data_IF_279408943663
#
_entry.id   IF_279408943663
#
_cell.length_a   1.000
_cell.length_b   1.000
_cell.length_c   1.000
_cell.angle_alpha   90.00
_cell.angle_beta   90.00
_cell.angle_gamma   90.00
#
_symmetry.space_group_name_H-M   'P 1'
#
loop_
_entity.id
_entity.type
_entity.pdbx_description
1 polymer ?
#
# COMPACT_ATOMS: atom_id res chain seq x y z
N UNK A 1 -20.15 12.35 -1.00
CA UNK A 1 -19.02 13.27 -1.65
C UNK A 1 -17.87 14.08 -0.92
N UNK A 2 -16.81 14.29 -1.90
CA UNK A 2 -15.65 14.45 -1.31
C UNK A 2 -15.34 15.84 -2.09
N UNK A 3 -13.98 16.74 -1.69
CA UNK A 3 -13.49 17.99 -2.25
C UNK A 3 -12.27 17.62 -2.38
N UNK A 4 -11.90 17.91 -3.67
CA UNK A 4 -10.48 17.73 -4.58
C UNK A 4 -10.20 18.95 -5.03
N UNK A 5 -8.65 19.02 -5.05
CA UNK A 5 -7.89 20.29 -5.76
C UNK A 5 -7.88 19.60 -7.17
N UNK A 6 -8.43 20.49 -8.27
CA UNK A 6 -8.60 20.09 -9.73
C UNK A 6 -6.89 20.51 -10.31
N UNK A 7 -6.59 18.99 -11.19
CA UNK A 7 -5.65 19.64 -11.93
C UNK A 7 -5.87 19.45 -13.53
N UNK A 8 -5.68 20.19 -13.99
CA UNK A 8 -5.96 20.46 -15.40
C UNK A 8 -4.96 18.96 -16.72
N UNK A 9 -6.20 18.35 -17.55
CA UNK A 9 -5.79 17.44 -18.13
C UNK A 9 -6.28 17.45 -19.63
N UNK A 10 -5.47 16.97 -20.71
CA UNK A 10 -6.56 16.96 -21.85
C UNK A 10 -7.59 15.63 -22.05
N UNK A 11 -8.65 15.86 -22.68
CA UNK A 11 -9.50 14.86 -22.55
C UNK A 11 -10.78 15.06 -21.98
N UNK A 12 -11.71 14.20 -22.50
CA UNK A 12 -13.08 14.26 -22.08
C UNK A 12 -13.48 13.60 -20.81
N UNK A 13 -12.74 12.67 -19.73
CA UNK A 13 -13.13 12.02 -19.09
C UNK A 13 -12.34 12.84 -17.24
N UNK A 14 -12.85 12.08 -16.37
CA UNK A 14 -12.20 12.65 -15.04
C UNK A 14 -11.10 11.31 -14.36
N UNK A 15 -10.12 11.85 -14.66
CA UNK A 15 -8.99 11.11 -14.02
C UNK A 15 -8.98 11.12 -12.28
N UNK A 16 -9.48 9.70 -11.71
CA UNK A 16 -9.65 9.78 -10.18
C UNK A 16 -8.85 9.15 -10.16
N UNK A 17 -8.08 9.65 -8.22
CA UNK A 17 -7.16 9.00 -7.46
C UNK A 17 -7.84 7.50 -7.04
N UNK A 18 -7.01 6.39 -7.47
CA UNK A 18 -7.21 5.02 -7.51
C UNK A 18 -7.78 4.77 -6.20
N UNK A 19 -6.86 5.25 -4.79
CA UNK A 19 -7.42 4.83 -3.73
C UNK A 19 -9.08 5.79 -2.92
N UNK A 20 -9.52 6.64 -3.68
CA UNK A 20 -10.76 6.93 -3.63
C UNK A 20 -12.22 6.18 -3.97
N UNK A 21 -11.62 5.41 -5.49
CA UNK A 21 -12.47 4.75 -5.56
C UNK A 21 -13.26 3.73 -4.98
N UNK A 22 -13.05 3.48 -3.82
CA UNK A 22 -13.63 2.53 -2.59
C UNK A 22 -14.87 3.37 -2.45
N UNK A 23 -14.67 4.88 -1.99
CA UNK A 23 -15.30 5.86 -1.11
C UNK A 23 -16.34 5.64 -1.93
N UNK A 24 -16.22 5.86 -3.13
CA UNK A 24 -17.25 6.44 -4.10
C UNK A 24 -17.62 4.99 -4.83
N UNK A 25 -17.39 3.54 -4.73
CA UNK A 25 -18.18 2.72 -5.01
C UNK A 25 -17.80 3.07 -6.64
N UNK A 26 -16.61 4.09 -7.49
CA UNK A 26 -16.19 4.06 -8.75
C UNK A 26 -15.33 2.70 -9.02
N UNK A 27 -15.48 2.88 -10.63
CA UNK A 27 -15.08 1.78 -11.48
C UNK A 27 -14.63 2.71 -12.82
N UNK A 28 -13.83 2.41 -13.50
CA UNK A 28 -13.57 2.93 -14.77
C UNK A 28 -14.43 1.89 -16.22
N UNK A 29 -15.11 1.56 -16.06
CA UNK A 29 -16.39 0.98 -17.07
C UNK A 29 -17.10 1.89 -17.68
N UNK A 30 -17.43 3.11 -17.61
CA UNK A 30 -18.79 3.93 -17.77
C UNK A 30 -19.24 5.23 -16.77
N UNK A 31 -18.61 4.78 -15.66
CA UNK A 31 -19.25 5.26 -14.24
C UNK A 31 -19.53 7.09 -14.65
N UNK A 32 -20.14 7.84 -14.41
CA UNK A 32 -20.67 9.16 -14.43
C UNK A 32 -20.39 9.83 -12.98
N UNK A 33 -19.77 10.69 -12.71
CA UNK A 33 -19.73 11.60 -11.39
C UNK A 33 -20.43 13.39 -11.63
N UNK A 34 -20.66 13.85 -10.83
CA UNK A 34 -21.42 15.32 -10.85
C UNK A 34 -19.96 16.15 -10.10
N UNK A 35 -19.94 17.00 -10.58
CA UNK A 35 -18.93 17.91 -10.05
C UNK A 35 -19.81 19.77 -9.47
N UNK A 36 -19.31 19.74 -8.76
CA UNK A 36 -19.80 20.71 -7.77
C UNK A 36 -19.15 21.38 -7.65
N UNK A 37 -19.22 23.21 -7.73
CA UNK A 37 -18.20 24.18 -7.17
C UNK A 37 -18.54 25.10 -6.38
N UNK A 38 -17.72 25.14 -5.35
CA UNK A 38 -18.51 26.11 -4.01
C UNK A 38 -17.88 27.41 -4.26
N UNK A 39 -19.07 28.09 -4.38
CA UNK A 39 -19.29 29.40 -4.89
C UNK A 39 -18.85 30.55 -3.68
N UNK A 40 -19.24 29.99 -2.52
CA UNK A 40 -19.04 31.18 -1.26
C UNK A 40 -17.62 30.97 -0.41
N UNK A 41 -17.17 31.95 0.06
CA UNK A 41 -16.09 31.54 0.76
C UNK A 41 -16.01 30.60 1.86
N UNK A 42 -17.07 30.53 2.58
CA UNK A 42 -17.61 29.63 3.61
C UNK A 42 -17.56 28.27 3.38
N UNK A 43 -18.47 28.19 2.02
CA UNK A 43 -18.27 27.04 1.26
C UNK A 43 -16.80 26.40 0.98
N UNK A 44 -16.57 27.07 0.53
CA UNK A 44 -14.30 27.05 -0.10
C UNK A 44 -13.86 26.60 1.50
N UNK A 45 -14.15 27.26 2.47
CA UNK A 45 -13.36 26.66 3.57
C UNK A 45 -13.72 25.39 4.32
N UNK A 46 -15.23 25.22 3.91
CA UNK A 46 -15.50 24.18 4.66
C UNK A 46 -15.09 22.55 3.82
N UNK A 47 -14.87 22.52 1.71
CA UNK A 47 -14.61 21.98 0.68
C UNK A 47 -13.07 21.80 1.63
N UNK A 48 -12.27 22.72 2.11
CA UNK A 48 -10.70 22.68 2.29
C UNK A 48 -10.64 21.96 3.94
N UNK A 49 -11.41 21.63 4.18
CA UNK A 49 -10.78 21.67 6.11
C UNK A 49 -11.64 20.45 6.41
N UNK A 50 -13.27 20.22 5.65
CA UNK A 50 -13.65 18.98 6.69
C UNK A 50 -14.04 17.97 5.06
N UNK A 51 -13.92 18.49 3.41
CA UNK A 51 -14.55 17.25 2.64
C UNK A 51 -12.86 17.17 1.75
N UNK A 52 -12.29 17.39 2.25
CA UNK A 52 -10.66 16.83 1.40
C UNK A 52 -10.69 15.57 1.53
N UNK A 53 -10.65 14.93 0.25
CA UNK A 53 -9.78 13.09 0.64
C UNK A 53 -9.22 12.60 1.30
N UNK A 54 -8.15 13.79 1.67
CA UNK A 54 -7.25 13.47 2.45
C UNK A 54 -7.81 13.82 3.84
N UNK A 55 -8.69 14.39 4.06
CA UNK A 55 -8.78 14.42 5.47
C UNK A 55 -10.40 13.49 5.50
N UNK A 56 -10.43 12.70 4.79
CA UNK A 56 -11.41 11.52 5.08
C UNK A 56 -10.80 10.43 5.25
N UNK A 57 -9.89 10.12 5.87
CA UNK A 57 -9.10 8.69 5.56
C UNK A 57 -10.09 7.38 6.51
N UNK A 58 -10.72 7.47 7.57
CA UNK A 58 -11.71 6.85 8.21
C UNK A 58 -13.10 6.86 7.55
N UNK A 59 -13.65 5.31 7.71
CA UNK A 59 -15.06 5.76 7.11
C UNK A 59 -15.93 6.17 8.04
N UNK A 60 -16.91 7.06 8.13
CA UNK A 60 -17.88 7.47 9.21
C UNK A 60 -18.46 6.25 10.02
N UNK A 61 -19.28 5.10 9.05
CA UNK A 61 -19.22 4.01 9.28
C UNK A 61 -18.89 3.24 11.01
N UNK A 62 -18.00 3.24 10.67
CA UNK A 62 -17.43 1.92 11.44
C UNK A 62 -15.73 2.35 12.02
N UNK A 63 -15.42 3.82 11.43
CA UNK A 63 -13.89 4.00 12.18
C UNK A 63 -12.84 3.35 11.27
N UNK A 64 -13.08 2.60 10.52
CA UNK A 64 -11.76 1.69 9.78
C UNK A 64 -11.42 2.50 8.53
N UNK A 65 -9.98 2.57 8.24
CA UNK A 65 -9.70 2.98 6.95
C UNK A 65 -10.54 2.83 5.93
N UNK A 66 -10.32 3.82 5.10
CA UNK A 66 -11.66 3.83 3.69
C UNK A 66 -10.83 3.81 2.98
N UNK A 67 -9.59 4.73 2.65
CA UNK A 67 -8.11 4.62 2.00
C UNK A 67 -7.11 3.59 1.91
N UNK A 68 -7.51 2.62 1.14
CA UNK A 68 -6.98 1.17 1.45
C UNK A 68 -6.34 0.44 0.03
N UNK A 69 -6.05 0.48 -0.26
CA UNK A 69 -4.85 -0.58 -1.56
C UNK A 69 -5.74 -1.55 -2.16
N UNK A 70 -6.07 -1.68 -3.23
CA UNK A 70 -6.92 -2.84 -3.17
C UNK A 70 -6.75 -3.59 -4.76
N UNK A 71 -7.42 -4.27 -5.47
CA UNK A 71 -7.23 -4.94 -6.81
C UNK A 71 -5.51 -5.14 -7.10
N UNK A 72 -4.84 -4.19 -8.06
CA UNK A 72 -3.69 -4.64 -8.52
C UNK A 72 -2.82 -4.08 -7.35
N UNK A 73 -3.12 -2.94 -6.57
CA UNK A 73 -2.18 -2.59 -5.75
C UNK A 73 -1.53 -3.67 -4.40
N UNK A 74 -2.93 -4.47 -4.11
CA UNK A 74 -2.75 -5.45 -3.19
C UNK A 74 -1.90 -6.37 -3.80
N UNK A 75 -2.16 -6.51 -4.44
CA UNK A 75 -1.62 -8.19 -5.22
C UNK A 75 0.06 -7.80 -5.48
N UNK A 76 0.34 -6.59 -6.16
CA UNK A 76 1.83 -6.09 -6.08
C UNK A 76 2.44 -6.10 -4.63
N UNK A 77 1.86 -5.72 -3.72
CA UNK A 77 1.68 -5.58 -1.60
C UNK A 77 2.30 -6.85 -1.40
N UNK A 78 1.18 -7.94 -1.37
CA UNK A 78 0.96 -9.51 -1.32
C UNK A 78 2.50 -9.58 -1.96
N UNK A 79 2.58 -9.96 -3.18
CA UNK A 79 3.86 -10.52 -4.31
C UNK A 79 4.87 -10.33 -3.02
N UNK A 80 5.73 -8.80 -3.24
CA UNK A 80 6.71 -8.25 -2.71
C UNK A 80 7.00 -8.93 -0.93
N UNK A 81 5.44 -9.22 -0.38
CA UNK A 81 5.66 -9.95 1.23
C UNK A 81 5.71 -11.15 1.40
N UNK A 82 5.59 -12.06 0.35
CA UNK A 82 5.93 -13.30 -0.10
C UNK A 82 6.83 -14.17 0.60
N UNK A 83 7.21 -15.28 1.54
CA UNK A 83 8.30 -15.71 2.00
C UNK A 83 8.90 -16.04 1.39
N UNK A 84 10.52 -16.30 1.43
CA UNK A 84 11.51 -16.64 0.43
C UNK A 84 11.55 -17.96 0.35
N UNK A 85 12.32 -18.22 -1.12
CA UNK A 85 11.86 -19.03 -2.14
C UNK A 85 12.93 -20.67 -1.29
N UNK A 86 13.75 -19.69 -0.57
CA UNK A 86 15.28 -20.54 0.29
C UNK A 86 14.93 -20.07 1.65
N UNK A 87 14.92 -20.82 2.59
CA UNK A 87 15.09 -20.14 3.92
C UNK A 87 16.33 -20.06 4.56
N UNK A 88 16.88 -20.83 4.26
CA UNK A 88 18.20 -20.94 4.89
C UNK A 88 19.48 -20.46 4.55
N UNK A 89 19.80 -19.78 2.96
CA UNK A 89 20.70 -19.15 2.73
C UNK A 89 20.49 -17.66 2.48
N UNK A 90 21.46 -16.94 3.27
CA UNK A 90 21.14 -14.85 2.91
C UNK A 90 22.22 -15.07 1.93
N UNK A 91 21.50 -14.35 0.92
CA UNK A 91 22.36 -13.78 -0.82
C UNK A 91 22.68 -12.27 -0.49
N UNK A 92 22.75 -11.72 0.85
CA UNK A 92 23.40 -10.62 0.94
C UNK A 92 23.77 -9.83 1.98
N UNK A 93 24.62 -8.83 2.07
CA UNK A 93 24.41 -7.50 3.24
C UNK A 93 24.69 -6.40 2.57
N UNK A 94 23.44 -5.74 3.14
CA UNK A 94 22.97 -4.57 2.37
C UNK A 94 23.10 -3.45 3.90
N UNK A 95 23.47 -2.13 3.44
CA UNK A 95 23.74 -1.21 4.71
C UNK A 95 22.60 -0.31 4.69
N UNK A 96 21.61 -0.17 3.67
CA UNK A 96 20.71 1.26 3.20
C UNK A 96 19.96 0.48 2.41
N UNK A 97 19.01 1.09 2.30
CA UNK A 97 17.61 1.34 1.30
C UNK A 97 18.24 1.41 -0.41
N UNK A 98 19.08 2.42 -0.80
CA UNK A 98 19.98 2.32 -2.11
C UNK A 98 20.52 1.25 -2.35
N UNK A 99 21.16 0.40 -1.66
CA UNK A 99 21.76 -0.80 -2.25
C UNK A 99 21.06 -1.76 -2.54
N UNK A 100 19.82 -1.84 -1.60
CA UNK A 100 19.26 -3.08 -2.15
C UNK A 100 18.52 -2.78 -3.77
N UNK A 101 18.11 -1.56 -3.72
CA UNK A 101 17.51 -1.54 -5.21
C UNK A 101 18.62 -1.30 -5.87
N UNK A 102 19.87 -1.16 -5.93
CA UNK A 102 21.06 -1.25 -6.68
C UNK A 102 21.03 -2.68 -7.90
N UNK A 103 21.09 -3.53 -6.09
CA UNK A 103 21.29 -4.71 -6.18
C UNK A 103 20.26 -5.71 -7.06
N UNK A 104 19.28 -5.33 -6.69
CA UNK A 104 17.82 -5.38 -7.52
C UNK A 104 17.82 -4.95 -9.00
N UNK A 105 18.08 -3.96 -9.38
CA UNK A 105 18.30 -3.30 -10.79
C UNK A 105 19.46 -4.08 -11.24
N UNK A 106 20.25 -4.53 -10.48
CA UNK A 106 21.99 -4.89 -11.45
C UNK A 106 21.44 -6.56 -11.33
N UNK A 107 20.71 -7.09 -10.97
CA UNK A 107 20.23 -8.35 -10.82
C UNK A 107 20.91 -9.07 -10.06
N UNK A 108 21.91 -8.74 -9.42
CA UNK A 108 22.54 -9.59 -7.95
C UNK A 108 21.74 -9.69 -7.22
N UNK A 109 20.63 -9.92 -7.04
CA UNK A 109 18.93 -9.81 -5.87
C UNK A 109 18.08 -9.71 -6.53
N UNK A 110 16.97 -11.25 -5.80
CA UNK A 110 15.74 -11.27 -6.52
C UNK A 110 14.84 -10.60 -5.40
N UNK A 111 13.51 -10.26 -5.99
CA UNK A 111 12.76 -9.54 -4.68
C UNK A 111 12.37 -10.89 -3.73
N UNK A 112 12.56 -11.84 -3.94
CA UNK A 112 11.96 -13.09 -2.68
C UNK A 112 13.42 -13.27 -2.16
N UNK A 113 14.50 -13.01 -2.43
CA UNK A 113 15.98 -13.61 -1.70
C UNK A 113 16.40 -12.53 -0.32
N UNK A 114 16.30 -13.77 0.29
CA UNK A 114 16.74 -13.14 1.76
C UNK A 114 18.21 -12.77 2.40
N UNK A 115 18.24 -11.29 2.80
CA UNK A 115 18.82 -10.90 3.08
C UNK A 115 19.05 -10.12 4.51
N UNK A 116 20.16 -9.80 4.37
CA UNK A 116 20.54 -8.89 6.32
C UNK A 116 20.25 -7.21 5.64
N UNK A 117 19.60 -6.70 6.36
CA UNK A 117 20.01 -5.29 6.38
C UNK A 117 19.56 -4.17 7.23
N UNK A 118 19.40 -2.50 7.59
CA UNK A 118 19.05 -2.04 8.79
C UNK A 118 17.83 -1.51 8.45
N UNK A 119 17.40 -1.26 9.23
CA UNK A 119 16.11 -0.47 9.58
C UNK A 119 15.99 0.82 10.58
N UNK A 120 15.75 1.82 9.65
CA UNK A 120 16.01 2.86 11.22
C UNK A 120 14.41 3.21 11.88
N UNK A 121 14.24 3.27 13.21
CA UNK A 121 13.31 3.69 13.93
C UNK A 121 13.33 4.44 14.74
N UNK A 122 13.05 5.26 15.74
CA UNK A 122 12.89 6.12 16.39
C UNK A 122 12.74 5.36 18.29
N UNK A 123 13.18 6.15 19.11
CA UNK A 123 13.03 5.10 20.46
C UNK A 123 12.41 6.20 21.26
N UNK A 124 11.97 5.37 22.18
CA UNK A 124 10.99 6.38 23.02
C UNK A 124 11.37 8.12 23.78
N UNK A 125 12.89 8.15 23.54
CA UNK A 125 13.20 9.59 23.78
C UNK A 125 13.68 10.55 22.52
N UNK A 126 12.86 10.19 21.01
CA UNK A 126 12.95 10.65 19.67
C UNK A 126 14.80 10.16 19.22
N UNK A 127 15.10 9.62 19.77
CA UNK A 127 16.98 9.23 19.10
C UNK A 127 16.86 8.36 18.13
N UNK A 128 17.27 8.65 16.71
CA UNK A 128 17.60 6.97 16.12
C UNK A 128 17.88 5.83 16.61
N UNK A 129 17.09 4.44 16.42
CA UNK A 129 17.71 3.99 16.28
C UNK A 129 17.63 2.86 15.26
N UNK A 130 18.67 1.76 15.37
CA UNK A 130 19.20 1.19 14.26
C UNK A 130 19.48 -0.45 14.24
N UNK A 131 18.43 -1.08 14.29
CA UNK A 131 18.72 -2.66 13.93
C UNK A 131 18.51 -3.20 12.79
N UNK A 132 19.39 -4.73 13.26
CA UNK A 132 19.69 -5.89 11.88
C UNK A 132 18.47 -6.50 11.87
N UNK A 133 17.74 -6.17 10.50
CA UNK A 133 16.89 -7.75 10.62
C UNK A 133 17.49 -8.76 9.29
N UNK A 134 16.44 -9.85 9.20
CA UNK A 134 17.05 -10.79 8.47
C UNK A 134 15.63 -11.14 7.76
N UNK A 135 15.31 -10.79 6.28
CA UNK A 135 13.87 -10.60 5.65
C UNK A 135 14.74 -10.86 4.48
N UNK A 136 12.95 -10.70 3.85
CA UNK A 136 13.17 -10.52 2.24
C UNK A 136 13.37 -9.14 1.47
N UNK A 137 14.03 -9.10 0.58
CA UNK A 137 14.34 -7.51 -0.26
C UNK A 137 12.90 -7.32 -0.08
N UNK A 138 11.31 -7.67 -0.92
CA UNK A 138 10.73 -6.64 -1.07
C UNK A 138 9.44 -6.42 0.57
N UNK A 139 10.15 -7.26 2.24
CA UNK A 139 9.71 -6.69 3.08
C UNK A 139 10.50 -5.31 3.24
N UNK A 140 11.57 -5.44 2.89
CA UNK A 140 12.85 -4.35 3.09
C UNK A 140 12.29 -2.81 2.15
N UNK A 141 11.71 -3.34 0.64
CA UNK A 141 10.74 -2.62 0.06
C UNK A 141 10.01 -1.88 0.38
N UNK A 142 9.06 -2.78 1.10
CA UNK A 142 7.75 -2.18 2.01
C UNK A 142 8.45 -1.37 3.31
N UNK A 143 9.37 -1.94 4.22
CA UNK A 143 9.55 -1.35 4.95
C UNK A 143 10.46 0.06 4.83
N UNK A 144 11.11 0.82 3.69
CA UNK A 144 11.06 2.13 3.64
C UNK A 144 9.84 2.59 3.49
N UNK A 145 8.94 2.42 2.98
CA UNK A 145 7.75 3.13 3.31
C UNK A 145 7.04 3.88 4.63
N UNK A 146 7.71 2.84 5.84
CA UNK A 146 6.89 3.39 6.45
C UNK A 146 7.28 4.09 7.20
N UNK A 147 6.47 5.24 7.76
CA UNK A 147 6.84 6.69 8.52
C UNK A 147 7.67 5.89 9.95
N UNK A 148 8.64 6.96 10.42
CA UNK A 148 9.50 6.47 11.59
C UNK A 148 9.02 7.15 12.69
N UNK A 149 8.66 6.11 13.59
CA UNK A 149 7.89 6.37 14.54
C UNK A 149 8.31 5.53 15.94
N UNK A 150 7.96 5.20 17.21
CA UNK A 150 8.61 4.71 18.71
C UNK A 150 7.66 3.04 18.24
N UNK A 151 6.52 2.94 17.80
CA UNK A 151 5.76 2.02 17.50
C UNK A 151 5.70 1.45 16.44
N UNK A 152 5.84 2.44 15.58
CA UNK A 152 5.83 1.53 13.63
C UNK A 152 6.92 0.70 13.84
N UNK A 153 7.01 -0.52 14.27
CA UNK A 153 8.36 -1.56 13.84
C UNK A 153 8.34 -2.15 12.64
N UNK A 154 9.57 -2.80 12.48
CA UNK A 154 9.53 -3.38 10.85
C UNK A 154 8.76 -4.72 11.05
N UNK A 155 8.39 -5.42 11.89
CA UNK A 155 7.35 -6.43 12.52
C UNK A 155 5.93 -5.97 11.48
N UNK A 156 5.96 -5.37 11.54
CA UNK A 156 4.44 -4.82 10.53
C UNK A 156 4.20 -5.74 9.16
N UNK A 157 5.41 -5.05 8.55
CA UNK A 157 5.89 -5.60 7.18
C UNK A 157 6.62 -7.16 7.04
N UNK A 158 7.22 -7.47 7.97
CA UNK A 158 8.15 -8.68 8.00
C UNK A 158 6.86 -10.00 8.13
N UNK A 159 5.89 -9.98 7.55
CA UNK A 159 4.95 -10.93 7.18
C UNK A 159 4.27 -11.00 6.45
N UNK A 160 3.56 -11.97 5.58
CA UNK A 160 2.47 -12.12 4.91
C UNK A 160 1.10 -10.99 4.58
N UNK A 161 1.22 -9.94 3.78
CA UNK A 161 0.56 -8.66 3.26
C UNK A 161 -1.05 -8.76 3.10
N UNK A 162 -2.10 -9.48 3.37
CA UNK A 162 -3.10 -9.83 2.74
C UNK A 162 -4.02 -7.84 3.26
N UNK A 163 -5.07 -8.01 2.19
CA UNK A 163 -5.87 -6.82 2.62
C UNK A 163 -6.25 -6.32 3.60
N UNK A 164 -6.09 -7.72 4.77
CA UNK A 164 -7.10 -7.11 6.30
C UNK A 164 -5.70 -6.67 6.67
N UNK A 165 -4.51 -7.20 6.61
CA UNK A 165 -3.53 -6.46 7.81
C UNK A 165 -2.71 -5.13 6.83
N UNK A 166 -2.79 -5.38 5.43
CA UNK A 166 -2.55 -3.60 5.09
C UNK A 166 -3.74 -2.38 5.62
N UNK A 167 -4.88 -3.32 5.65
CA UNK A 167 -5.65 -1.92 6.64
C UNK A 167 -5.57 -1.54 7.85
N UNK A 168 -5.15 -2.99 8.78
CA UNK A 168 -4.64 -3.14 10.09
C UNK A 168 -3.16 -1.62 9.57
N UNK A 169 -2.29 -2.02 9.08
CA UNK A 169 -1.67 -1.58 9.03
C UNK A 169 -1.19 -0.20 8.92
N UNK A 170 -2.40 0.26 7.66
CA UNK A 170 -2.91 1.63 7.66
C UNK A 170 -3.21 2.61 9.01
N UNK A 171 -4.20 1.76 9.96
CA UNK A 171 -5.13 1.98 10.63
C UNK A 171 -3.89 2.29 12.01
N UNK A 172 -2.96 1.65 12.20
CA UNK A 172 -1.86 2.01 13.08
C UNK A 172 -1.17 3.28 12.66
N UNK A 173 -0.80 3.19 11.51
CA UNK A 173 0.23 4.47 11.24
C UNK A 173 -0.54 5.68 11.32
N UNK A 174 -2.12 5.55 10.82
CA UNK A 174 -3.07 6.78 11.34
C UNK A 174 -3.24 7.25 12.96
N UNK A 175 -3.16 6.22 13.46
CA UNK A 175 -3.27 6.37 15.21
C UNK A 175 -1.88 7.13 15.91
N UNK A 176 -0.81 6.68 15.34
CA UNK A 176 0.17 6.92 15.82
C UNK A 176 1.61 8.15 15.54
N UNK A 177 1.06 8.45 13.74
CA UNK A 177 1.68 9.12 12.70
C UNK A 177 0.61 10.28 12.78
N UNK A 178 -0.47 10.07 12.75
CA UNK A 178 -1.56 11.00 12.15
C UNK A 178 -1.52 10.76 10.60
N UNK A 179 -2.63 11.62 10.31
CA UNK A 179 -3.38 12.21 9.15
C UNK A 179 -2.08 12.26 8.13
N UNK A 180 -1.64 13.60 7.80
CA UNK A 180 -0.41 13.39 6.57
C UNK A 180 0.52 12.74 6.80
N UNK A 181 0.72 11.86 7.83
CA UNK A 181 2.07 10.55 7.30
C UNK A 181 1.46 9.55 6.66
N UNK A 182 0.02 9.41 7.13
CA UNK A 182 -0.51 8.26 6.59
C UNK A 182 -1.30 8.23 5.12
N UNK A 183 -1.39 9.53 4.79
CA UNK A 183 -1.61 9.91 3.28
C UNK A 183 -0.48 9.43 2.47
N UNK A 184 0.80 9.90 2.94
CA UNK A 184 2.05 10.25 1.88
C UNK A 184 2.17 8.37 1.90
N UNK A 185 1.87 7.61 3.12
CA UNK A 185 2.42 6.51 2.95
C UNK A 185 1.34 5.33 2.18
N UNK A 186 -0.15 5.88 2.18
CA UNK A 186 -0.65 5.34 1.30
C UNK A 186 -0.76 5.13 0.01
N UNK A 187 0.25 6.59 -0.58
CA UNK A 187 0.78 6.77 -1.82
C UNK A 187 1.12 6.08 -2.46
N UNK A 188 2.47 6.09 -1.55
CA UNK A 188 4.09 5.81 -1.55
C UNK A 188 3.42 4.10 -1.90
N UNK A 189 2.65 2.98 -1.06
CA UNK A 189 2.20 1.90 -1.29
C UNK A 189 1.45 1.81 -2.45
N UNK A 190 0.14 2.58 -2.95
CA UNK A 190 0.05 2.55 -4.32
C UNK A 190 1.07 2.42 -5.36
N UNK A 191 1.79 3.23 -5.32
CA UNK A 191 2.89 3.39 -6.53
C UNK A 191 3.78 2.12 -6.29
N UNK A 192 3.95 1.47 -5.07
CA UNK A 192 5.23 0.08 -4.92
C UNK A 192 4.53 -0.54 -5.75
N UNK A 193 2.49 -0.74 -5.04
CA UNK A 193 2.17 -2.10 -5.44
C UNK A 193 1.87 -2.16 -6.74
N UNK A 194 1.57 -1.11 -7.58
CA UNK A 194 1.34 -1.00 -9.00
C UNK A 194 2.44 -1.73 -9.58
N UNK A 195 3.83 -0.67 -9.36
CA UNK A 195 4.95 -1.30 -9.79
C UNK A 195 5.63 -2.89 -9.79
N UNK A 196 4.99 -3.03 -8.47
CA UNK A 196 5.76 -4.08 -8.67
C UNK A 196 4.39 -5.69 -9.06
N UNK A 197 3.61 -5.50 -9.29
CA UNK A 197 2.39 -6.07 -9.67
C UNK A 197 2.11 -6.14 -11.13
N UNK A 198 3.03 -4.76 -11.96
CA UNK A 198 3.54 -5.26 -13.09
C UNK A 198 4.20 -5.70 -13.34
N UNK A 199 5.56 -5.88 -12.33
CA UNK A 199 6.91 -6.65 -12.72
C UNK A 199 6.68 -8.06 -12.75
N UNK A 200 5.68 -8.35 -12.04
CA UNK A 200 5.49 -9.92 -11.39
C UNK A 200 5.00 -10.57 -12.49
N UNK A 201 4.34 -9.95 -13.33
CA UNK A 201 3.36 -10.55 -14.53
C UNK A 201 2.78 -11.61 -14.46
N UNK A 202 1.81 -11.55 -13.09
CA UNK A 202 1.01 -12.33 -12.46
C UNK A 202 -0.18 -12.39 -13.55
N UNK A 203 -0.38 -13.36 -14.16
CA UNK A 203 -2.11 -13.73 -14.58
C UNK A 203 -2.45 -15.53 -14.75
N UNK A 204 -3.37 -15.48 -14.33
CA UNK A 204 -4.10 -17.21 -14.75
C UNK A 204 -5.41 -16.84 -15.68
N UNK A 205 -5.50 -18.29 -16.31
CA UNK A 205 -5.94 -18.88 -16.99
C UNK A 205 -7.24 -19.94 -16.00
N UNK A 206 -7.80 -20.41 -17.63
CA UNK A 206 -9.16 -21.48 -16.76
C UNK A 206 -8.59 -22.76 -16.18
N UNK A 207 -7.30 -22.91 -16.99
CA UNK A 207 -6.64 -24.31 -16.49
C UNK A 207 -5.99 -24.13 -15.02
N UNK A 208 -5.88 -23.05 -14.88
CA UNK A 208 -5.34 -22.67 -13.28
C UNK A 208 -6.58 -22.99 -12.37
N UNK A 209 -7.86 -22.80 -12.72
CA UNK A 209 -8.70 -22.73 -11.71
C UNK A 209 -9.25 -24.28 -11.54
N UNK A 210 -8.49 -24.96 -10.41
CA UNK A 210 -8.43 -26.78 -10.37
C UNK A 210 -10.01 -26.69 -9.74
N UNK A 211 -10.43 -27.68 -10.50
CA UNK A 211 -11.82 -27.97 -9.74
C UNK A 211 -11.46 -29.48 -8.94
N UNK A 212 -12.19 -28.98 -7.14
CA UNK A 212 -11.39 -30.30 -6.93
C UNK A 212 -12.84 -31.44 -7.00
N UNK A 213 -11.90 -32.54 -6.53
CA UNK A 213 -12.20 -34.28 -7.32
C UNK A 213 -13.72 -34.11 -6.37
N UNK A 214 -14.35 -33.79 -5.31
CA UNK A 214 -15.19 -34.03 -4.44
C UNK A 214 -16.45 -33.13 -5.29
N UNK A 215 -16.24 -32.30 -5.79
CA UNK A 215 -17.60 -31.25 -6.37
C UNK A 215 -18.52 -32.17 -6.66
N UNK A 216 -19.24 -33.42 -7.11
CA UNK A 216 -19.96 -34.06 -7.62
C UNK A 216 -20.79 -34.70 -6.63
N UNK A 217 -19.74 -34.66 -5.38
CA UNK A 217 -20.31 -35.30 -3.74
C UNK A 217 -21.15 -34.15 -3.16
N UNK A 218 -20.67 -32.64 -3.38
CA UNK A 218 -20.92 -31.71 -2.81
C UNK A 218 -22.15 -30.88 -3.36
N UNK A 219 -22.56 -31.27 -5.11
CA UNK A 219 -23.74 -30.59 -5.52
C UNK A 219 -24.90 -31.80 -5.34
N UNK A 220 -25.19 -32.81 -4.77
CA UNK A 220 -25.72 -34.00 -5.23
C UNK A 220 -26.03 -33.92 -3.48
#
# INVERSE_FOLDING_TARGET
>A
VQAFEPKLIEGDAIELHPLTCAAFNADFDGDQMAVHIPLSLEAQLEARVLMMSTNNILSPSNGKPIIVPSQDMILGIYYLSQPPYQTDKVEGYFVNHSEIEHGLEAGQIKVHSTIISRFETVDDQGNKKVEKYTSTVGRFLLANLLPKHKDIKFSLVDRLLPKKIVSENIDMVFRFCGQKKTVIFCDKLKELGFKHAFKAGISFGKDDLVIPANKGQLIN
#
